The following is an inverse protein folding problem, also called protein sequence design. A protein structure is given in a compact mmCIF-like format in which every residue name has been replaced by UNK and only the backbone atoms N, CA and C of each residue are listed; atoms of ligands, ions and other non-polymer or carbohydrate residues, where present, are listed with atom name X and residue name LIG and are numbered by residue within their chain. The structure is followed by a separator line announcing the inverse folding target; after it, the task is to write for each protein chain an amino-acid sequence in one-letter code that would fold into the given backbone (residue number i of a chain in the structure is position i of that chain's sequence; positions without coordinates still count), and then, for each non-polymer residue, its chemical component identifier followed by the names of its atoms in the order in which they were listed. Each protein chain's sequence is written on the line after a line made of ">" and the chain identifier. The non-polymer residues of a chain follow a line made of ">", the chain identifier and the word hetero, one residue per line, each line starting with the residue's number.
data_IF_280811347176
#
_entry.id   IF_280811347176
#
_cell.length_a   1.000
_cell.length_b   1.000
_cell.length_c   1.000
_cell.angle_alpha   90.00
_cell.angle_beta   90.00
_cell.angle_gamma   90.00
#
_symmetry.space_group_name_H-M   'P 1'
#
loop_
_entity.id
_entity.type
_entity.pdbx_description
1 polymer ?
#
# COMPACT_ATOMS: atom_id res chain seq x y z
N UNK A 1 -26.41 5.13 10.54
CA UNK A 1 -25.81 4.34 11.07
C UNK A 1 -25.04 3.92 9.80
N UNK A 2 -25.11 4.20 8.66
CA UNK A 2 -24.55 4.60 7.50
C UNK A 2 -23.17 5.08 7.27
N UNK A 3 -23.67 6.00 7.75
CA UNK A 3 -22.30 7.47 7.88
C UNK A 3 -20.85 7.12 7.75
N UNK A 4 -20.93 6.08 9.42
CA UNK A 4 -19.26 5.64 10.21
C UNK A 4 -18.79 4.79 9.13
N UNK A 5 -19.80 3.67 8.51
CA UNK A 5 -19.66 2.63 8.03
C UNK A 5 -19.04 3.02 6.58
N UNK A 6 -19.44 4.04 5.46
CA UNK A 6 -18.82 4.48 4.68
C UNK A 6 -17.81 5.78 4.79
N UNK A 7 -17.86 6.15 5.83
CA UNK A 7 -16.01 6.52 6.52
C UNK A 7 -15.55 6.03 6.57
N UNK A 8 -15.19 4.64 7.08
CA UNK A 8 -14.83 3.33 7.61
C UNK A 8 -14.32 3.11 5.65
N UNK A 9 -15.30 2.73 5.07
CA UNK A 9 -14.78 2.58 3.77
C UNK A 9 -13.58 3.51 3.20
N UNK A 10 -14.15 4.53 2.73
CA UNK A 10 -13.62 5.27 2.44
C UNK A 10 -11.85 5.88 2.47
N UNK A 11 -11.27 5.38 4.01
CA UNK A 11 -10.38 5.80 4.52
C UNK A 11 -9.60 4.33 4.20
N UNK A 12 -10.16 3.03 4.49
CA UNK A 12 -9.58 1.65 4.02
C UNK A 12 -9.41 2.24 2.02
N UNK A 13 -10.18 2.68 1.55
CA UNK A 13 -9.87 2.93 -0.29
C UNK A 13 -8.85 3.88 -0.33
N UNK A 14 -8.59 4.82 0.43
CA UNK A 14 -7.08 5.46 0.74
C UNK A 14 -6.19 5.26 0.70
N UNK A 15 -6.63 4.80 2.36
CA UNK A 15 -4.66 3.75 1.95
C UNK A 15 -4.87 2.66 1.17
N UNK A 16 -5.65 1.86 1.12
CA UNK A 16 -4.95 0.87 -0.32
C UNK A 16 -4.62 1.61 -1.21
N UNK A 17 -5.60 2.84 -1.73
CA UNK A 17 -4.74 3.60 -2.94
C UNK A 17 -3.55 3.86 -3.05
N UNK A 18 -2.49 4.09 -2.17
CA UNK A 18 -1.37 4.73 -1.24
C UNK A 18 -0.89 3.68 -1.19
N UNK A 19 -1.12 2.37 -1.01
CA UNK A 19 -0.02 1.00 -0.65
C UNK A 19 0.08 0.36 -2.26
N UNK A 20 -0.79 0.67 -3.08
CA UNK A 20 -0.97 0.36 -4.24
C UNK A 20 0.38 1.47 -5.10
N UNK A 21 0.04 2.72 -5.05
CA UNK A 21 0.52 3.43 -5.52
C UNK A 21 2.34 3.87 -5.15
N UNK A 22 2.48 3.60 -4.02
CA UNK A 22 3.97 3.24 -3.33
C UNK A 22 4.77 1.82 -3.76
N UNK A 23 3.72 0.87 -3.66
CA UNK A 23 4.29 -0.57 -4.63
C UNK A 23 4.58 -0.15 -5.82
N UNK A 24 3.84 0.02 -6.63
CA UNK A 24 4.44 0.56 -7.78
C UNK A 24 5.63 1.35 -8.08
N UNK A 25 5.45 2.56 -7.94
CA UNK A 25 6.36 3.55 -7.92
C UNK A 25 7.89 2.73 -7.25
N UNK A 26 7.77 1.86 -6.47
CA UNK A 26 9.24 1.01 -6.02
C UNK A 26 9.37 0.08 -6.55
N UNK A 27 8.49 -0.43 -7.26
CA UNK A 27 8.77 -1.76 -8.44
C UNK A 27 10.02 -1.10 -9.83
N UNK A 28 9.19 0.27 -10.58
CA UNK A 28 9.56 0.78 -10.99
C UNK A 28 11.04 1.18 -10.97
N UNK A 29 11.71 2.23 -9.43
CA UNK A 29 12.89 2.11 -9.02
C UNK A 29 13.68 0.90 -9.01
N UNK A 30 13.13 -0.14 -8.55
CA UNK A 30 14.06 -1.22 -8.31
C UNK A 30 14.65 -1.86 -9.61
N UNK A 31 13.44 -1.72 -10.65
CA UNK A 31 13.32 -2.41 -11.93
C UNK A 31 15.06 -1.25 -13.23
N UNK A 32 14.77 -0.08 -12.64
CA UNK A 32 15.61 1.11 -13.21
C UNK A 32 17.32 0.96 -12.83
N UNK A 33 16.83 0.66 -11.46
CA UNK A 33 18.51 0.10 -11.17
C UNK A 33 19.17 -1.25 -10.96
N UNK A 34 18.01 -2.22 -11.72
CA UNK A 34 18.16 -3.92 -11.51
C UNK A 34 18.43 -4.46 -9.95
N UNK A 35 17.72 -3.97 -9.71
CA UNK A 35 17.19 -4.43 -8.03
C UNK A 35 16.28 -5.50 -8.25
N UNK A 36 16.72 -6.67 -7.22
CA UNK A 36 15.73 -7.32 -6.53
C UNK A 36 14.25 -6.67 -6.50
N UNK A 37 12.77 -7.06 -7.05
CA UNK A 37 11.91 -6.16 -6.85
C UNK A 37 11.15 -7.23 -5.59
N UNK A 38 11.31 -8.02 -5.68
CA UNK A 38 11.03 -8.88 -4.53
C UNK A 38 10.88 -8.71 -3.32
N UNK A 39 12.67 -8.03 -3.10
CA UNK A 39 12.91 -7.60 -1.65
C UNK A 39 12.47 -6.30 -1.40
N UNK A 40 11.82 -5.54 -2.72
CA UNK A 40 11.24 -4.43 -2.55
C UNK A 40 9.86 -4.53 -1.95
N UNK A 41 9.20 -5.44 -2.44
CA UNK A 41 7.59 -5.71 -2.42
C UNK A 41 7.72 -6.21 -1.12
N UNK A 42 8.68 -6.74 -0.56
CA UNK A 42 8.58 -7.67 0.88
C UNK A 42 8.82 -6.29 2.41
N UNK A 43 9.51 -5.11 1.54
CA UNK A 43 9.77 -4.09 2.15
C UNK A 43 8.21 -3.07 2.55
N UNK A 44 8.22 -2.86 1.26
CA UNK A 44 6.50 -2.06 0.76
C UNK A 44 5.31 -2.92 2.10
N UNK A 45 5.08 -4.22 2.20
CA UNK A 45 4.56 -5.02 3.17
C UNK A 45 4.62 -4.51 4.69
N UNK A 46 6.07 -4.45 5.40
CA UNK A 46 6.73 -4.41 6.16
C UNK A 46 6.31 -2.53 6.84
N UNK A 47 6.61 -1.97 5.94
CA UNK A 47 6.14 -0.74 6.34
C UNK A 47 4.79 0.30 5.45
N UNK A 48 4.05 -0.75 5.23
CA UNK A 48 2.79 0.19 4.58
C UNK A 48 1.65 -0.84 5.08
N UNK A 49 1.48 -1.74 5.77
CA UNK A 49 0.37 -2.40 6.44
C UNK A 49 0.30 -2.25 8.03
N UNK A 50 -0.01 -1.54 8.10
CA UNK A 50 -0.42 -1.07 9.72
C UNK A 50 -2.44 -0.96 9.46
N UNK A 51 -2.70 -1.71 8.64
CA UNK A 51 -3.82 -2.13 7.99
C UNK A 51 -4.87 -2.97 9.32
N UNK A 52 -4.34 -2.47 10.47
CA UNK A 52 -5.27 -3.60 11.47
C UNK A 52 -6.99 -2.98 11.00
N UNK A 53 -7.58 -3.62 10.30
CA UNK A 53 -8.37 -3.99 10.09
C UNK A 53 -9.39 -4.63 11.44
N UNK A 54 -10.08 -3.99 12.27
CA UNK A 54 -10.39 -3.99 13.38
C UNK A 54 -11.61 -4.55 13.43
#
# INVERSE_FOLDING_TARGET
>A
TDLLELKKNLEILIKLGNFVYQAVRNILIAQQYKQDTKKVIKKCDEITLDLKIP
#
